data_IF_584441163898
#
_entry.id   IF_584441163898
#
_cell.length_a   1.000
_cell.length_b   1.000
_cell.length_c   1.000
_cell.angle_alpha   90.00
_cell.angle_beta   90.00
_cell.angle_gamma   90.00
#
_symmetry.space_group_name_H-M   'P 1'
#
loop_
_entity.id
_entity.type
_entity.pdbx_description
1 polymer ?
#
# COMPACT_ATOMS: atom_id res chain seq x y z
N UNK A 1 9.00 27.45 -14.78
CA UNK A 1 10.13 26.80 -15.38
C UNK A 1 9.63 25.10 -16.78
N UNK A 2 8.80 24.47 -16.30
CA UNK A 2 8.31 23.30 -16.94
C UNK A 2 7.45 23.95 -17.72
N UNK A 3 6.86 23.36 -19.00
CA UNK A 3 5.84 23.99 -20.17
C UNK A 3 4.29 23.22 -19.34
N UNK A 4 4.62 22.23 -19.36
CA UNK A 4 3.23 21.84 -18.48
C UNK A 4 3.73 20.25 -17.66
N UNK A 5 2.58 19.92 -17.16
CA UNK A 5 2.53 19.19 -15.65
C UNK A 5 3.55 17.89 -16.01
N UNK A 6 3.66 17.34 -17.37
CA UNK A 6 3.48 15.54 -17.85
C UNK A 6 4.96 16.22 -17.35
N UNK A 7 5.58 17.31 -18.60
CA UNK A 7 7.12 17.57 -18.26
C UNK A 7 7.72 17.72 -16.99
N UNK A 8 6.98 18.49 -16.39
CA UNK A 8 7.78 18.42 -14.40
C UNK A 8 7.65 16.92 -14.04
N UNK A 9 6.55 16.33 -14.36
CA UNK A 9 6.83 15.10 -14.03
C UNK A 9 7.62 13.56 -14.67
N UNK A 10 7.74 14.37 -15.55
CA UNK A 10 8.58 13.30 -16.05
C UNK A 10 10.24 13.56 -15.99
N UNK A 11 10.70 15.07 -15.88
CA UNK A 11 12.02 15.61 -14.53
C UNK A 11 11.83 15.38 -13.62
N UNK A 12 10.89 14.97 -13.25
CA UNK A 12 11.15 14.49 -11.62
C UNK A 12 11.12 12.95 -11.61
N UNK A 13 10.76 12.11 -12.22
CA UNK A 13 10.99 10.77 -12.36
C UNK A 13 12.63 10.52 -12.82
N UNK A 14 13.13 11.28 -14.16
CA UNK A 14 14.21 11.16 -14.42
C UNK A 14 15.24 11.39 -13.02
N UNK A 15 15.39 12.63 -12.57
CA UNK A 15 15.76 12.76 -11.32
C UNK A 15 15.69 11.41 -10.23
N UNK A 16 14.62 11.22 -9.95
CA UNK A 16 14.70 9.97 -8.86
C UNK A 16 15.02 8.62 -9.63
N UNK A 17 15.14 8.15 -10.36
CA UNK A 17 15.88 7.27 -11.06
C UNK A 17 17.23 6.98 -10.47
N UNK A 18 18.28 8.13 -10.39
CA UNK A 18 19.67 8.07 -9.82
C UNK A 18 19.64 7.95 -8.50
N UNK A 19 18.43 8.00 -7.44
CA UNK A 19 18.24 7.54 -6.23
C UNK A 19 18.10 6.41 -6.22
N UNK A 20 16.80 5.91 -6.38
CA UNK A 20 16.18 4.74 -6.35
C UNK A 20 17.00 3.59 -7.57
N UNK A 21 18.52 3.57 -8.47
CA UNK A 21 19.02 3.14 -8.02
C UNK A 21 20.13 3.01 -7.18
N UNK A 22 20.52 3.93 -7.19
CA UNK A 22 21.52 4.41 -5.47
C UNK A 22 21.08 2.93 -4.23
N UNK A 23 19.70 3.34 -4.19
CA UNK A 23 19.75 2.51 -3.19
C UNK A 23 19.41 0.99 -3.10
N UNK A 24 18.90 0.58 -4.32
CA UNK A 24 18.83 -1.04 -4.56
C UNK A 24 20.45 -1.35 -5.10
N UNK A 25 21.44 -0.30 -5.39
CA UNK A 25 22.39 -0.94 -5.81
C UNK A 25 23.24 -1.00 -4.17
N UNK A 26 22.81 -0.30 -3.31
CA UNK A 26 23.57 -0.53 -1.87
C UNK A 26 22.76 -1.89 -0.98
N UNK A 27 22.04 -2.52 -1.65
CA UNK A 27 21.61 -3.75 -0.94
C UNK A 27 20.04 -3.92 -0.57
N UNK A 28 19.09 -2.64 -0.41
CA UNK A 28 17.98 -2.29 -0.17
C UNK A 28 17.04 -2.80 -0.57
N UNK A 29 15.87 -2.90 -0.21
CA UNK A 29 14.81 -3.27 -1.24
C UNK A 29 14.13 -1.42 -0.71
N UNK A 30 13.62 -1.46 -2.30
CA UNK A 30 12.97 0.17 -2.43
C UNK A 30 11.66 0.37 -2.48
N UNK A 31 11.11 0.93 -0.98
CA UNK A 31 9.98 0.85 -0.49
C UNK A 31 9.28 2.35 -1.08
N UNK A 32 8.37 2.97 -2.13
CA UNK A 32 8.12 3.71 -2.66
C UNK A 32 6.28 4.21 -2.44
N UNK A 33 6.36 5.13 -1.28
CA UNK A 33 5.06 5.57 -0.94
C UNK A 33 3.99 6.58 -2.13
N UNK A 34 2.79 6.37 -2.24
CA UNK A 34 1.92 6.86 -3.07
C UNK A 34 0.67 7.13 -2.65
N UNK A 35 0.59 8.07 -1.89
CA UNK A 35 -0.67 8.94 -1.42
C UNK A 35 -0.71 9.49 -2.72
N UNK A 36 -0.52 9.82 -4.00
CA UNK A 36 -1.34 10.52 -4.61
C UNK A 36 -2.17 9.06 -5.41
N UNK A 37 -2.27 8.19 -5.61
CA UNK A 37 -2.95 7.04 -6.03
C UNK A 37 -4.43 6.72 -5.28
N UNK A 38 -4.05 7.02 -3.83
CA UNK A 38 -4.81 6.97 -2.79
C UNK A 38 -5.53 8.12 -2.53
N UNK A 39 -4.90 8.90 -1.61
CA UNK A 39 -5.65 10.38 -1.15
C UNK A 39 -5.29 11.16 -2.39
N UNK A 40 -4.61 11.30 -3.28
CA UNK A 40 -4.81 12.39 -4.36
C UNK A 40 -6.48 12.44 -5.01
N UNK A 41 -7.62 11.77 -4.65
CA UNK A 41 -8.68 11.92 -5.13
C UNK A 41 -9.63 12.59 -4.02
N UNK A 42 -9.34 12.35 -2.80
CA UNK A 42 -9.60 13.04 -1.89
C UNK A 42 -9.48 14.73 -1.71
N UNK A 43 -7.86 14.94 -1.89
CA UNK A 43 -7.12 16.39 -1.47
C UNK A 43 -7.23 16.93 -3.06
N UNK A 44 -7.34 16.37 -4.04
CA UNK A 44 -6.79 17.17 -5.44
C UNK A 44 -8.25 17.22 -6.45
N UNK A 45 -8.71 16.33 -6.42
CA UNK A 45 -9.99 15.59 -7.48
C UNK A 45 -11.06 15.58 -6.62
N UNK A 46 -11.48 16.08 -5.55
CA UNK A 46 -12.83 15.66 -4.81
C UNK A 46 -13.90 16.96 -5.33
N UNK A 47 -14.07 17.41 -6.57
CA UNK A 47 -15.01 18.43 -7.24
C UNK A 47 -14.61 18.06 -8.58
N UNK A 48 -13.47 17.13 -9.16
CA UNK A 48 -13.61 16.78 -10.33
C UNK A 48 -14.32 15.53 -11.14
N UNK A 49 -14.51 15.58 -12.12
CA UNK A 49 -14.58 13.99 -12.90
C UNK A 49 -13.94 12.74 -12.73
N UNK A 50 -13.62 11.82 -11.92
CA UNK A 50 -13.36 10.57 -11.92
C UNK A 50 -11.99 10.22 -12.73
N UNK A 51 -12.13 10.32 -13.97
CA UNK A 51 -11.85 10.13 -15.38
C UNK A 51 -10.74 11.22 -15.20
N UNK A 52 -10.63 12.25 -14.47
CA UNK A 52 -9.72 13.44 -14.43
C UNK A 52 -8.26 12.86 -13.63
N UNK A 53 -8.85 12.10 -12.65
CA UNK A 53 -8.23 11.12 -11.41
C UNK A 53 -7.34 10.37 -11.84
N UNK A 54 -8.48 9.39 -12.58
CA UNK A 54 -7.69 7.93 -13.44
C UNK A 54 -6.37 8.64 -14.88
N UNK A 55 -6.93 9.98 -14.84
CA UNK A 55 -5.71 10.06 -15.76
C UNK A 55 -4.69 10.26 -15.46
N UNK A 56 -4.72 11.02 -14.14
CA UNK A 56 -3.15 11.78 -13.39
C UNK A 56 -2.88 10.41 -12.81
N UNK A 57 -3.46 9.38 -12.93
CA UNK A 57 -2.93 8.26 -11.74
C UNK A 57 -1.90 7.48 -12.51
N UNK A 58 -2.74 7.29 -13.98
CA UNK A 58 -2.19 6.60 -14.48
C UNK A 58 -0.62 7.04 -15.19
N UNK A 59 -0.83 8.16 -15.22
CA UNK A 59 0.23 9.01 -16.13
C UNK A 59 1.65 9.29 -14.30
N UNK A 60 1.43 8.69 -13.59
CA UNK A 60 2.08 8.99 -12.25
C UNK A 60 2.88 7.88 -12.30
N UNK A 61 1.77 6.38 -12.53
CA UNK A 61 2.27 5.05 -12.66
C UNK A 61 3.48 4.84 -13.92
N UNK A 62 3.27 5.58 -15.00
CA UNK A 62 4.12 5.24 -16.21
C UNK A 62 5.28 6.02 -15.83
N UNK A 63 4.83 7.37 -15.62
CA UNK A 63 6.46 8.27 -14.92
C UNK A 63 7.62 7.14 -14.08
N UNK A 64 6.41 6.61 -12.57
CA UNK A 64 7.54 5.96 -12.09
C UNK A 64 8.18 4.54 -12.35
N UNK A 65 7.52 3.69 -13.36
CA UNK A 65 7.84 3.01 -14.32
C UNK A 65 9.01 3.09 -14.97
N UNK A 66 9.15 4.46 -15.76
CA UNK A 66 10.06 4.94 -16.20
C UNK A 66 11.50 5.04 -15.58
N UNK A 67 10.76 5.95 -14.40
CA UNK A 67 12.14 5.84 -13.56
C UNK A 67 12.49 4.68 -13.06
N UNK A 68 11.75 3.40 -12.81
CA UNK A 68 12.20 1.85 -12.42
C UNK A 68 12.60 1.23 -13.48
N UNK A 69 13.18 1.68 -14.41
CA UNK A 69 13.35 1.05 -15.84
C UNK A 69 14.50 -0.35 -15.71
N UNK A 70 15.86 0.50 -15.18
CA UNK A 70 16.80 -0.61 -14.14
C UNK A 70 16.68 -1.43 -13.25
N UNK A 71 15.49 -1.19 -12.45
CA UNK A 71 15.65 -1.63 -11.13
C UNK A 71 14.53 -3.33 -11.50
N UNK A 72 15.01 -4.13 -10.93
CA UNK A 72 14.20 -5.57 -11.04
C UNK A 72 12.55 -4.99 -10.01
N UNK A 73 12.04 -5.55 -10.51
CA UNK A 73 10.35 -5.68 -9.63
C UNK A 73 10.51 -6.10 -8.20
N UNK A 74 11.19 -7.31 -8.24
CA UNK A 74 11.66 -7.98 -6.82
C UNK A 74 11.94 -7.30 -6.03
N UNK A 75 12.68 -5.97 -5.94
CA UNK A 75 13.41 -5.23 -5.59
C UNK A 75 12.59 -3.87 -4.95
N UNK A 76 11.27 -4.10 -5.71
CA UNK A 76 10.32 -2.46 -5.28
C UNK A 76 9.31 -3.06 -4.55
N UNK A 77 8.44 -2.17 -3.82
CA UNK A 77 7.46 -2.02 -3.14
C UNK A 77 6.86 -0.73 -3.32
N UNK A 78 5.64 -1.03 -3.39
CA UNK A 78 4.67 0.10 -3.71
C UNK A 78 3.57 0.48 -2.85
N UNK A 79 3.59 1.07 -2.18
CA UNK A 79 2.61 1.43 -0.78
C UNK A 79 1.23 2.58 -1.66
N UNK A 80 -0.24 1.99 -1.45
CA UNK A 80 -0.91 2.79 -2.29
C UNK A 80 -1.33 3.69 -0.50
N UNK A 81 -1.56 4.61 -0.53
CA UNK A 81 -1.62 5.31 0.96
C UNK A 81 -2.87 6.66 0.50
N UNK A 82 -4.47 6.22 1.22
CA UNK A 82 -5.62 7.47 1.73
C UNK A 82 -5.42 8.25 2.74
N UNK A 83 -3.95 8.60 3.30
CA UNK A 83 -3.88 9.46 4.18
C UNK A 83 -3.87 9.03 5.32
N UNK A 84 -2.72 8.83 5.94
CA UNK A 84 -2.98 8.43 7.49
C UNK A 84 -3.33 9.30 8.44
N UNK A 85 -4.61 9.93 8.71
CA UNK A 85 -5.14 10.89 9.71
C UNK A 85 -6.38 10.13 9.98
N UNK A 86 -6.68 10.34 11.26
CA UNK A 86 -8.22 10.53 11.73
C UNK A 86 -9.57 11.15 10.96
N UNK A 87 -9.77 10.89 10.51
CA UNK A 87 -10.91 12.38 9.57
C UNK A 87 -11.70 11.89 8.37
N UNK A 88 -12.89 12.59 8.37
CA UNK A 88 -13.56 12.39 7.24
C UNK A 88 -12.64 11.94 5.49
N UNK A 89 -12.95 10.69 5.31
CA UNK A 89 -12.31 10.64 4.13
C UNK A 89 -13.39 9.34 2.92
N UNK A 90 -14.27 10.63 3.25
CA UNK A 90 -15.62 10.16 2.18
C UNK A 90 -15.43 10.75 0.59
N UNK A 91 -14.49 11.25 0.14
CA UNK A 91 -14.08 11.32 -1.12
C UNK A 91 -12.77 10.81 -1.90
N UNK A 92 -12.55 9.34 -1.14
CA UNK A 92 -11.18 8.79 -1.56
C UNK A 92 -11.95 7.45 -2.35
N UNK A 93 -10.64 7.27 -3.45
CA UNK A 93 -10.69 6.64 -4.66
C UNK A 93 -11.03 5.39 -3.97
N UNK A 94 -12.18 4.21 -4.67
CA UNK A 94 -12.25 2.80 -3.92
C UNK A 94 -11.27 2.09 -4.69
N UNK A 95 -11.19 0.85 -4.19
CA UNK A 95 -9.98 -0.03 -4.40
C UNK A 95 -10.18 -0.60 -5.55
N UNK A 96 -11.25 -0.69 -5.97
CA UNK A 96 -12.33 -0.90 -7.63
C UNK A 96 -11.26 -0.50 -8.66
N UNK A 97 -11.20 1.10 -8.12
CA UNK A 97 -10.73 2.04 -9.45
C UNK A 97 -8.95 2.13 -9.14
N UNK A 98 -9.14 2.06 -8.03
CA UNK A 98 -7.08 2.15 -7.56
C UNK A 98 -6.33 1.03 -7.74
N UNK A 99 -6.57 -0.09 -7.55
CA UNK A 99 -5.96 -1.62 -8.07
C UNK A 99 -5.53 -1.62 -9.12
N UNK A 100 -6.75 -1.59 -10.16
CA UNK A 100 -6.24 -2.00 -11.80
C UNK A 100 -4.61 -0.71 -12.03
N UNK A 101 -5.05 0.41 -11.67
CA UNK A 101 -3.93 1.44 -11.96
C UNK A 101 -2.40 0.82 -10.82
N UNK A 102 -2.51 0.75 -9.82
CA UNK A 102 -1.47 0.09 -8.82
C UNK A 102 -0.75 -1.41 -9.21
N UNK A 103 -1.40 -2.36 -10.11
CA UNK A 103 -1.20 -3.49 -10.41
C UNK A 103 -0.09 -3.57 -11.74
N UNK A 104 -0.41 -2.03 -12.42
CA UNK A 104 0.81 -1.70 -13.53
C UNK A 104 2.01 -1.39 -13.10
N UNK A 105 2.04 -1.08 -11.94
CA UNK A 105 3.57 -0.41 -11.39
C UNK A 105 4.42 -1.68 -11.22
N UNK A 106 5.82 -1.57 -11.99
CA UNK A 106 6.57 -2.62 -11.50
C UNK A 106 7.88 -2.25 -10.36
N UNK A 107 6.65 -2.80 -9.39
CA UNK A 107 6.95 -3.50 -8.05
C UNK A 107 5.99 -4.66 -8.00
N UNK A 108 7.03 -5.75 -7.38
CA UNK A 108 6.58 -6.87 -6.86
C UNK A 108 5.27 -6.63 -5.60
N UNK A 109 5.37 -6.16 -4.71
CA UNK A 109 4.69 -5.96 -3.76
C UNK A 109 4.21 -4.42 -3.99
N UNK A 110 2.80 -5.11 -3.54
CA UNK A 110 1.85 -3.85 -3.23
C UNK A 110 1.40 -4.07 -1.52
N UNK A 111 1.53 -2.91 -0.70
CA UNK A 111 1.26 -2.30 0.40
C UNK A 111 -0.34 -1.85 0.60
N UNK A 112 -1.12 -1.71 0.83
CA UNK A 112 -2.26 -0.89 1.00
C UNK A 112 -3.17 -1.15 2.11
N UNK A 113 -3.83 0.09 2.07
CA UNK A 113 -4.79 0.13 4.02
C UNK A 113 -6.16 -1.26 3.50
N UNK A 114 -5.99 -1.98 4.55
CA UNK A 114 -7.49 -3.29 4.85
C UNK A 114 -7.56 -3.16 5.87
N UNK A 115 -7.42 -2.61 7.04
CA UNK A 115 -7.62 -2.68 8.48
C UNK A 115 -8.89 -1.86 8.92
N UNK A 116 -8.51 -0.61 8.73
CA UNK A 116 -9.35 0.38 9.05
C UNK A 116 -11.24 0.18 8.50
N UNK A 117 -11.69 0.83 9.44
CA UNK A 117 -13.23 0.81 8.79
C UNK A 117 -13.78 1.09 7.64
N UNK A 118 -12.93 2.04 6.99
CA UNK A 118 -12.79 3.00 5.60
C UNK A 118 -12.90 2.06 4.55
N UNK A 119 -11.86 1.11 4.61
CA UNK A 119 -11.16 0.76 3.45
C UNK A 119 -11.24 -1.12 3.58
N UNK A 120 -11.83 -1.95 5.81
CA UNK A 120 -11.77 -3.00 5.51
C UNK A 120 -12.38 -3.79 4.88
N UNK A 121 -13.84 -3.12 3.96
CA UNK A 121 -14.53 -4.14 3.56
C UNK A 121 -14.13 -4.52 1.62
N UNK A 122 -12.82 -3.59 1.55
CA UNK A 122 -12.32 -3.74 -0.02
C UNK A 122 -11.63 -4.71 -0.68
N UNK A 123 -11.36 -5.71 0.56
CA UNK A 123 -11.08 -7.20 0.09
C UNK A 123 -11.66 -7.87 -0.42
N UNK A 124 -12.87 -7.29 -1.02
CA UNK A 124 -13.66 -8.06 -2.20
C UNK A 124 -13.43 -8.09 -3.53
N UNK A 125 -12.86 -6.47 -3.82
CA UNK A 125 -12.15 -6.18 -5.05
C UNK A 125 -11.02 -6.74 -5.63
N UNK A 126 -10.07 -7.20 -4.48
CA UNK A 126 -9.24 -8.53 -4.71
C UNK A 126 -9.93 -9.71 -5.41
N UNK A 127 -10.71 -9.71 -5.05
CA UNK A 127 -11.25 -11.71 -5.22
C UNK A 127 -11.85 -11.34 -7.20
N UNK A 128 -12.04 -10.14 -7.46
CA UNK A 128 -12.56 -10.25 -8.94
C UNK A 128 -11.61 -9.37 -9.75
N UNK A 129 -10.27 -9.38 -9.27
CA UNK A 129 -9.19 -8.94 -9.88
C UNK A 129 -8.29 -10.03 -10.54
N UNK A 130 -7.77 -9.43 -11.78
CA UNK A 130 -6.90 -10.12 -12.39
C UNK A 130 -5.67 -9.68 -11.57
N UNK A 131 -5.00 -10.56 -10.38
CA UNK A 131 -3.60 -10.24 -9.95
C UNK A 131 -2.38 -10.98 -10.35
N UNK A 132 -1.74 -10.26 -11.38
CA UNK A 132 -0.69 -11.41 -12.07
C UNK A 132 0.12 -11.91 -11.19
N UNK A 133 0.62 -13.35 -11.43
CA UNK A 133 1.05 -14.17 -10.34
C UNK A 133 2.40 -13.70 -9.94
N UNK A 134 3.36 -13.21 -10.39
CA UNK A 134 4.45 -12.48 -9.89
C UNK A 134 4.21 -11.27 -8.56
N UNK A 135 3.18 -11.08 -8.56
CA UNK A 135 2.21 -9.98 -7.12
C UNK A 135 2.43 -10.58 -5.97
N UNK A 136 2.51 -9.51 -4.89
CA UNK A 136 2.60 -9.89 -3.69
C UNK A 136 2.12 -9.04 -2.82
N UNK A 137 1.20 -9.57 -2.20
CA UNK A 137 0.01 -8.44 -1.55
C UNK A 137 0.41 -8.32 0.16
N UNK A 138 0.81 -7.42 0.20
CA UNK A 138 1.07 -6.78 1.67
C UNK A 138 0.20 -5.90 2.41
N UNK A 139 -1.27 -6.50 2.43
CA UNK A 139 -2.62 -6.11 2.96
C UNK A 139 -1.83 -5.40 4.38
N UNK A 140 -2.94 -3.88 5.02
CA UNK A 140 -2.59 -3.72 6.34
C UNK A 140 -3.84 -4.44 7.05
N UNK A 141 -2.90 -5.13 8.33
CA UNK A 141 -3.82 -6.39 8.92
C UNK A 141 -4.48 -5.61 10.38
N UNK A 142 -3.37 -4.44 10.71
CA UNK A 142 -3.51 -3.63 12.03
C UNK A 142 -3.45 -2.02 11.27
N UNK A 143 -4.99 -1.62 11.75
CA UNK A 143 -4.85 0.24 11.46
C UNK A 143 -3.68 1.22 12.38
N UNK A 144 -3.21 1.89 11.60
CA UNK A 144 -2.47 2.70 12.23
C UNK A 144 -2.84 4.12 12.57
N UNK A 145 -4.19 4.11 12.60
CA UNK A 145 -4.68 5.49 13.59
C UNK A 145 -5.68 5.89 14.56
N UNK A 146 -5.79 4.51 14.95
CA UNK A 146 -6.51 4.00 16.02
C UNK A 146 -5.68 3.41 17.68
N UNK A 147 -6.02 3.94 18.97
CA UNK A 147 -5.51 3.03 19.73
C UNK A 147 -6.05 2.02 20.08
N UNK A 148 -7.18 1.16 19.21
CA UNK A 148 -7.62 -0.23 19.89
C UNK A 148 -6.24 -1.25 19.22
N UNK A 149 -5.68 -2.09 20.29
CA UNK A 149 -4.72 -2.92 19.63
C UNK A 149 -5.72 -3.94 19.30
N UNK A 150 -5.87 -4.34 17.73
CA UNK A 150 -6.45 -5.67 17.20
C UNK A 150 -5.92 -7.14 17.94
N UNK A 151 -7.31 -7.81 17.64
CA UNK A 151 -7.08 -9.17 18.46
C UNK A 151 -6.24 -10.30 17.30
N UNK A 152 -5.45 -10.85 18.11
CA UNK A 152 -4.25 -11.60 17.05
C UNK A 152 -5.13 -12.56 15.93
N UNK A 153 -6.36 -13.12 16.47
CA UNK A 153 -7.32 -13.97 15.17
C UNK A 153 -7.90 -12.88 14.11
N UNK A 154 -8.05 -11.93 14.52
CA UNK A 154 -8.37 -10.73 13.66
C UNK A 154 -7.49 -10.80 12.59
N UNK A 155 -6.16 -10.40 13.09
CA UNK A 155 -5.04 -10.07 12.20
C UNK A 155 -4.78 -11.63 11.48
N UNK A 156 -4.72 -12.62 11.34
CA UNK A 156 -5.08 -14.19 11.38
C UNK A 156 -6.02 -13.92 10.36
N UNK A 157 -7.44 -13.64 10.74
CA UNK A 157 -8.08 -13.57 9.61
C UNK A 157 -8.27 -12.91 8.36
N UNK A 158 -7.47 -11.87 8.73
CA UNK A 158 -7.43 -10.68 7.91
C UNK A 158 -6.32 -11.30 6.79
N UNK A 159 -5.26 -11.79 7.25
CA UNK A 159 -4.21 -12.86 6.17
C UNK A 159 -4.73 -13.63 5.59
N UNK A 160 -5.34 -14.65 5.94
CA UNK A 160 -6.12 -15.92 5.69
C UNK A 160 -6.66 -15.80 4.32
N UNK A 161 -7.80 -14.12 4.22
CA UNK A 161 -8.33 -13.79 3.49
C UNK A 161 -7.79 -13.65 2.17
N UNK A 162 -6.73 -12.61 2.26
CA UNK A 162 -5.49 -12.80 1.10
C UNK A 162 -4.92 -14.19 0.25
N UNK A 163 -4.33 -14.79 1.58
CA UNK A 163 -4.00 -16.31 1.26
C UNK A 163 -4.91 -16.74 0.29
N UNK A 164 -6.47 -16.70 0.44
CA UNK A 164 -7.12 -17.20 -0.15
C UNK A 164 -7.25 -17.01 -1.30
N UNK A 165 -6.95 -15.52 -1.92
CA UNK A 165 -7.60 -14.98 -3.40
C UNK A 165 -6.10 -15.44 -3.55
N UNK A 166 -4.88 -14.98 -3.34
CA UNK A 166 -3.30 -15.38 -4.49
C UNK A 166 -2.50 -16.26 -3.67
N UNK A 167 -2.71 -17.37 -2.90
CA UNK A 167 -2.06 -18.26 -2.37
C UNK A 167 -1.13 -17.47 -1.41
N UNK A 168 -0.84 -18.37 -0.38
CA UNK A 168 0.33 -18.11 1.24
C UNK A 168 1.40 -17.98 0.56
N UNK A 169 1.82 -18.06 0.04
CA UNK A 169 3.42 -17.50 -0.96
C UNK A 169 3.29 -16.42 -1.51
N UNK A 170 2.15 -15.50 -1.53
CA UNK A 170 2.13 -14.34 -2.12
C UNK A 170 1.50 -13.15 -0.89
N UNK A 171 1.36 -13.26 0.21
CA UNK A 171 0.98 -12.76 1.33
C UNK A 171 1.45 -12.17 2.22
N UNK A 172 1.93 -11.00 2.29
CA UNK A 172 3.00 -9.98 3.86
C UNK A 172 2.05 -9.73 4.61
N UNK A 173 1.98 -9.84 5.90
CA UNK A 173 1.23 -9.03 6.64
C UNK A 173 1.91 -7.71 6.97
N UNK A 174 1.20 -6.45 6.96
CA UNK A 174 1.39 -5.13 7.72
C UNK A 174 1.01 -4.32 7.93
N UNK A 175 1.18 -3.16 8.16
CA UNK A 175 0.35 -2.04 8.86
C UNK A 175 -0.61 -1.41 7.52
N UNK A 176 -1.71 -1.07 7.78
CA UNK A 176 -2.29 0.54 6.97
C UNK A 176 -1.12 1.37 6.39
N UNK A 177 -0.68 1.80 6.84
CA UNK A 177 0.37 3.04 7.03
C UNK A 177 1.49 2.96 7.96
N UNK A 178 2.26 3.99 7.89
CA UNK A 178 2.80 4.41 9.47
C UNK A 178 2.33 4.61 10.52
N UNK A 179 2.53 4.46 11.81
CA UNK A 179 2.04 5.47 13.14
C UNK A 179 2.42 6.48 13.07
N UNK A 180 3.38 7.27 12.32
CA UNK A 180 3.16 8.77 12.64
C UNK A 180 3.78 9.29 11.26
N UNK A 181 2.72 9.42 10.73
CA UNK A 181 3.54 10.67 9.17
C UNK A 181 3.86 11.49 9.24
N UNK A 182 3.66 12.89 10.07
CA UNK A 182 4.20 13.96 11.03
C UNK A 182 4.82 14.07 11.71
N UNK A 183 6.13 14.52 11.81
CA UNK A 183 6.70 14.48 12.99
C UNK A 183 5.89 15.55 14.23
N UNK A 184 6.08 15.33 15.11
CA UNK A 184 5.42 15.61 16.40
C UNK A 184 3.92 15.56 15.82
N UNK A 185 3.42 15.13 15.04
CA UNK A 185 1.90 14.87 15.01
C UNK A 185 1.52 13.19 15.01
N UNK A 186 1.59 12.72 16.41
CA UNK A 186 1.13 11.28 16.74
C UNK A 186 -0.13 10.66 17.20
N UNK A 187 -0.63 10.08 16.47
CA UNK A 187 -2.36 9.89 16.20
C UNK A 187 -2.16 8.42 17.75
N UNK A 188 -1.30 8.06 17.97
CA UNK A 188 -1.40 6.41 18.45
C UNK A 188 0.35 6.70 19.56
N UNK A 189 -0.21 6.18 21.01
CA UNK A 189 0.84 5.91 21.40
C UNK A 189 1.82 5.11 21.57
N UNK A 190 3.06 5.16 21.67
CA UNK A 190 3.66 4.24 21.27
C UNK A 190 3.78 2.90 22.04
N UNK A 191 3.58 2.93 23.57
CA UNK A 191 3.21 1.61 23.36
C UNK A 191 2.31 0.88 23.12
N UNK A 192 1.07 1.72 23.02
CA UNK A 192 0.15 0.65 21.59
C UNK A 192 0.73 0.64 20.74
N UNK A 193 1.46 1.41 19.67
CA UNK A 193 1.90 0.71 18.44
C UNK A 193 2.86 -0.46 18.91
N UNK A 194 3.84 -0.46 19.56
CA UNK A 194 4.45 -2.18 20.07
C UNK A 194 3.45 -3.34 20.70
N UNK A 195 2.27 -2.73 20.80
CA UNK A 195 1.21 -4.01 21.09
C UNK A 195 0.54 -4.31 20.43
N UNK A 196 0.22 -3.56 19.10
CA UNK A 196 -0.47 -3.53 17.79
C UNK A 196 0.67 -4.55 16.78
N UNK A 197 1.85 -4.09 16.86
CA UNK A 197 3.03 -4.90 16.24
C UNK A 197 3.28 -6.59 16.97
N UNK A 198 3.45 -6.42 18.01
CA UNK A 198 2.83 -7.92 19.04
C UNK A 198 1.81 -8.60 18.51
N UNK A 199 0.78 -8.06 18.74
CA UNK A 199 -0.69 -8.33 17.95
C UNK A 199 -0.71 -9.46 16.37
N UNK A 200 0.50 -8.33 15.36
CA UNK A 200 0.30 -9.28 14.35
C UNK A 200 1.28 -9.91 14.27
N UNK A 201 2.28 -9.62 14.71
CA UNK A 201 3.30 -11.05 14.72
C UNK A 201 2.82 -12.41 15.39
N UNK A 202 1.63 -12.65 16.13
CA UNK A 202 1.02 -13.23 17.16
C UNK A 202 0.05 -13.82 15.93
N UNK A 203 -0.55 -12.79 15.12
CA UNK A 203 -1.43 -13.19 14.17
C UNK A 203 -0.96 -13.90 12.65
N UNK A 204 0.23 -13.45 12.81
CA UNK A 204 1.15 -13.89 11.48
C UNK A 204 1.43 -15.27 11.91
N UNK A 205 1.64 -15.49 12.91
CA UNK A 205 2.14 -16.71 13.30
C UNK A 205 0.71 -18.32 13.39
N UNK A 206 -0.33 -17.48 13.51
CA UNK A 206 -1.54 -18.25 13.82
C UNK A 206 -2.40 -18.60 12.30
N UNK A 207 -2.04 -17.11 11.53
CA UNK A 207 -2.14 -17.90 9.94
C UNK A 207 -1.73 -18.90 9.04
N UNK A 208 0.21 -18.35 9.37
CA UNK A 208 0.85 -19.48 9.26
C UNK A 208 1.02 -20.76 9.64
N UNK A 209 0.68 -21.02 10.58
CA UNK A 209 0.57 -22.64 11.67
C UNK A 209 -0.90 -23.43 10.67
N UNK A 210 -2.29 -22.35 10.27
CA UNK A 210 -2.82 -22.75 9.49
C UNK A 210 -2.61 -22.70 7.76
N UNK A 211 -2.23 -22.55 7.29
CA UNK A 211 -1.78 -22.17 5.92
C UNK A 211 -0.75 -23.65 5.54
N UNK A 212 0.06 -24.02 6.37
CA UNK A 212 1.52 -24.95 6.28
C UNK A 212 1.45 -25.85 6.98
N UNK A 213 0.19 -26.23 7.76
CA UNK A 213 0.24 -27.21 8.80
C UNK A 213 1.05 -27.55 9.66
N UNK A 214 1.95 -26.30 10.50
CA UNK A 214 2.58 -26.40 11.45
C UNK A 214 1.72 -26.27 12.76
N UNK A 215 2.25 -27.07 14.13
CA UNK A 215 1.80 -26.24 15.03
C UNK A 215 2.42 -25.03 15.30
N UNK A 216 1.97 -24.20 15.96
CA UNK A 216 2.48 -22.62 16.51
C UNK A 216 3.54 -23.25 17.72
#
# INVERSE_FOLDING_TARGET
HYSNHEDYLQALGDAMQTEYEAIVAAGFILLLDSPDLGLGRHMMFKDKPVEAYEHLANLHVEVLNDALRNIPADKVRLHVCWGNYEGPHHHDAPMSTVLPIALRANAQALLFESSNPRHAHEWEEFRDAEIPDDKILAPGVIDSTTNFVEHPRLVAQRILRFADIVGRERVIAGSDCGFSTVAGFGAVDEEIVYAKLGSMVEGAAIASAQLWGQAA
#
